data_IF_995731277018
#
_entry.id   IF_995731277018
#
_cell.length_a   1.000
_cell.length_b   1.000
_cell.length_c   1.000
_cell.angle_alpha   90.00
_cell.angle_beta   90.00
_cell.angle_gamma   90.00
#
_symmetry.space_group_name_H-M   'P 1'
#
loop_
_entity.id
_entity.type
_entity.pdbx_description
1 polymer ?
#
# COMPACT_ATOMS: atom_id res chain seq x y z
N UNK A 1 -4.90 27.36 -12.16
CA UNK A 1 -3.32 27.22 -11.11
C UNK A 1 -2.66 26.80 -12.23
N UNK A 2 -1.96 27.25 -12.68
CA UNK A 2 -1.25 25.95 -13.57
C UNK A 2 0.45 25.76 -12.73
N UNK A 3 -0.12 24.25 -12.26
CA UNK A 3 0.59 23.74 -11.81
C UNK A 3 2.28 23.32 -12.56
N UNK A 4 3.48 23.85 -11.71
CA UNK A 4 4.85 24.12 -12.30
C UNK A 4 5.77 22.38 -12.61
N UNK A 5 5.49 22.20 -13.72
CA UNK A 5 5.78 20.30 -13.80
C UNK A 5 7.72 20.14 -12.98
N UNK A 6 8.07 21.60 -12.96
CA UNK A 6 9.56 21.56 -12.53
C UNK A 6 9.73 21.54 -11.15
N UNK A 7 8.88 21.02 -10.48
CA UNK A 7 8.97 21.03 -8.61
C UNK A 7 8.00 19.48 -8.01
N UNK A 8 8.27 18.36 -9.32
CA UNK A 8 7.87 17.28 -8.61
C UNK A 8 8.95 16.64 -8.00
N UNK A 9 9.50 17.22 -6.69
CA UNK A 9 10.43 17.02 -5.78
C UNK A 9 10.80 15.62 -5.25
N UNK A 10 11.91 15.44 -5.68
CA UNK A 10 12.21 13.86 -4.73
C UNK A 10 11.46 13.31 -3.90
N UNK A 11 10.78 14.32 -2.88
CA UNK A 11 10.25 14.40 -1.89
C UNK A 11 9.00 13.63 -2.44
N UNK A 12 8.35 14.22 -3.70
CA UNK A 12 6.96 13.42 -4.28
C UNK A 12 7.06 11.25 -4.76
N UNK A 13 8.22 11.48 -5.02
CA UNK A 13 8.29 9.94 -5.20
C UNK A 13 8.49 9.17 -4.38
N UNK A 14 9.50 9.53 -3.21
CA UNK A 14 9.67 9.07 -1.49
C UNK A 14 8.50 8.85 -0.73
N UNK A 15 7.31 9.68 -1.27
CA UNK A 15 5.96 9.72 -0.34
C UNK A 15 5.05 8.57 -1.03
N UNK A 16 5.22 8.80 -2.19
CA UNK A 16 4.32 7.59 -3.16
C UNK A 16 5.55 6.00 -2.38
N UNK A 17 6.30 6.37 -2.72
CA UNK A 17 7.41 5.06 -2.52
C UNK A 17 7.47 4.81 -0.93
N UNK A 18 7.16 5.20 -0.03
CA UNK A 18 7.16 4.91 1.30
C UNK A 18 5.75 4.52 2.20
N UNK A 19 5.07 4.77 1.07
CA UNK A 19 3.38 3.76 1.73
C UNK A 19 3.27 2.26 0.80
N UNK A 20 4.13 2.30 -0.26
CA UNK A 20 4.38 1.31 -1.30
C UNK A 20 5.56 0.28 -0.84
N UNK A 21 6.12 0.52 -0.12
CA UNK A 21 7.32 0.04 0.80
C UNK A 21 6.27 -1.08 1.84
N UNK A 22 5.57 -0.21 2.82
CA UNK A 22 5.01 -0.78 3.92
C UNK A 22 4.05 -2.11 3.09
N UNK A 23 3.49 -2.51 2.11
CA UNK A 23 2.82 -3.52 1.71
C UNK A 23 4.10 -4.60 1.19
N UNK A 24 5.10 -4.15 0.83
CA UNK A 24 6.62 -5.23 0.32
C UNK A 24 6.77 -5.54 1.27
N UNK A 25 6.84 -5.35 2.52
CA UNK A 25 7.46 -5.40 3.90
C UNK A 25 6.70 -6.20 4.50
N UNK A 26 5.06 -6.02 4.66
CA UNK A 26 4.24 -7.15 5.08
C UNK A 26 4.09 -8.65 4.57
N UNK A 27 4.38 -8.32 2.93
CA UNK A 27 4.04 -9.32 2.80
C UNK A 27 5.53 -10.31 2.71
N UNK A 28 6.68 -9.87 2.36
CA UNK A 28 8.38 -10.79 3.09
C UNK A 28 7.92 -11.09 4.45
N UNK A 29 7.32 -10.22 5.11
CA UNK A 29 7.10 -10.09 6.35
C UNK A 29 6.52 -11.55 6.82
N UNK A 30 5.11 -11.79 6.27
CA UNK A 30 4.24 -12.58 6.37
C UNK A 30 4.88 -14.12 5.67
N UNK A 31 5.05 -14.30 4.23
CA UNK A 31 6.14 -15.33 3.78
C UNK A 31 6.91 -15.39 4.80
N UNK A 32 8.26 -15.27 5.51
CA UNK A 32 8.61 -15.43 5.82
C UNK A 32 8.75 -16.25 7.44
N UNK A 33 7.99 -15.12 8.16
CA UNK A 33 7.40 -15.21 10.26
C UNK A 33 6.24 -16.10 10.03
N UNK A 34 5.26 -16.30 9.16
CA UNK A 34 4.05 -16.74 9.84
C UNK A 34 4.10 -18.26 9.33
N UNK A 35 3.51 -18.94 10.19
CA UNK A 35 3.57 -20.65 10.08
C UNK A 35 2.43 -20.99 10.02
N UNK A 36 1.96 -21.61 9.38
CA UNK A 36 0.23 -22.15 8.95
C UNK A 36 -0.01 -21.68 7.10
N UNK A 37 -1.61 -22.34 7.36
CA UNK A 37 -1.73 -22.24 6.08
C UNK A 37 -2.12 -21.17 5.54
N UNK A 38 -2.71 -20.27 6.58
CA UNK A 38 -3.19 -18.72 6.19
C UNK A 38 -1.78 -17.99 5.56
N UNK A 39 -0.35 -18.27 5.48
CA UNK A 39 0.87 -17.63 4.87
C UNK A 39 0.43 -16.81 4.02
N UNK A 40 0.01 -17.94 3.09
CA UNK A 40 -0.47 -17.29 1.55
C UNK A 40 -1.06 -16.08 1.56
N UNK A 41 -1.98 -15.72 2.02
CA UNK A 41 -2.84 -14.77 2.48
C UNK A 41 -1.88 -13.30 2.42
N UNK A 42 -0.91 -13.21 2.89
CA UNK A 42 0.25 -12.48 2.51
C UNK A 42 0.20 -11.83 1.24
N UNK A 43 0.66 -12.68 0.52
CA UNK A 43 0.14 -12.63 -1.06
C UNK A 43 -0.64 -11.34 -1.87
N UNK A 44 -1.64 -11.53 -1.28
CA UNK A 44 -3.28 -10.06 -1.21
C UNK A 44 -2.60 -9.21 -1.12
N UNK A 45 -1.36 -8.89 0.10
CA UNK A 45 -1.14 -7.38 -0.43
C UNK A 45 -0.09 -6.73 -1.43
N UNK A 46 0.22 -7.65 -2.41
CA UNK A 46 0.40 -6.78 -3.42
C UNK A 46 -0.78 -6.26 -4.43
N UNK A 47 -1.64 -6.33 -4.46
CA UNK A 47 -2.84 -5.55 -4.60
C UNK A 47 -3.68 -4.67 -3.65
N UNK A 48 -1.93 -3.78 -2.96
CA UNK A 48 -2.10 -2.80 -2.05
C UNK A 48 -3.47 -2.95 -0.78
N UNK A 49 -4.39 -1.54 -0.86
CA UNK A 49 -5.15 -1.55 0.31
C UNK A 49 -6.68 -2.49 -0.06
N UNK A 50 -6.91 -2.84 -1.42
CA UNK A 50 -8.12 -3.63 -1.70
C UNK A 50 -7.37 -4.98 -1.07
N UNK A 51 -6.60 -5.56 -1.37
CA UNK A 51 -5.76 -6.73 -0.86
C UNK A 51 -5.67 -6.87 0.71
N UNK A 52 -5.39 -5.50 1.25
CA UNK A 52 -5.42 -5.53 3.07
C UNK A 52 -6.77 -5.63 3.30
N UNK A 53 -7.97 -5.24 2.83
CA UNK A 53 -9.30 -5.50 3.30
C UNK A 53 -9.47 -6.37 2.98
N UNK A 54 -9.41 -7.68 1.68
CA UNK A 54 -10.02 -9.07 1.81
C UNK A 54 -9.00 -9.54 2.41
N UNK A 55 -7.75 -9.49 2.86
CA UNK A 55 -7.42 -10.51 4.22
C UNK A 55 -8.07 -10.08 5.30
N UNK A 56 -8.07 -8.91 5.92
CA UNK A 56 -8.91 -8.81 7.13
C UNK A 56 -9.78 -9.18 7.07
N UNK A 57 -11.02 -9.42 5.59
CA UNK A 57 -12.60 -9.66 5.95
C UNK A 57 -12.31 -11.18 6.30
N UNK A 58 -10.93 -11.71 5.69
CA UNK A 58 -11.00 -13.38 5.62
C UNK A 58 -10.72 -14.04 6.75
N UNK A 59 -9.75 -13.21 7.91
CA UNK A 59 -8.58 -13.37 9.06
C UNK A 59 -9.15 -12.88 10.35
N UNK A 60 -9.92 -12.01 10.06
CA UNK A 60 -10.61 -11.47 11.32
C UNK A 60 -10.77 -11.95 12.51
N UNK A 61 -11.79 -13.41 12.47
CA UNK A 61 -11.60 -14.46 13.36
C UNK A 61 -10.76 -15.54 13.56
N UNK A 62 -9.60 -15.90 13.00
CA UNK A 62 -8.66 -16.70 12.87
C UNK A 62 -7.24 -16.11 13.52
N UNK A 63 -6.92 -15.04 12.88
CA UNK A 63 -5.55 -14.87 12.53
C UNK A 63 -5.32 -13.16 13.09
N UNK A 64 -5.48 -13.02 14.63
CA UNK A 64 -5.03 -11.83 14.78
C UNK A 64 -4.05 -10.88 14.27
N UNK A 65 -2.53 -11.74 13.93
CA UNK A 65 -1.69 -11.28 13.18
C UNK A 65 -2.10 -10.48 12.28
N UNK A 66 -2.46 -11.72 10.92
CA UNK A 66 -2.99 -10.99 9.53
C UNK A 66 -4.04 -10.07 9.72
N UNK A 67 -5.08 -9.73 10.34
CA UNK A 67 -6.01 -8.64 11.00
C UNK A 67 -5.01 -7.47 11.42
N UNK A 68 -3.79 -7.12 12.20
CA UNK A 68 -2.98 -6.06 12.64
C UNK A 68 -2.84 -5.42 11.59
N UNK A 69 -1.60 -6.74 10.86
CA UNK A 69 -1.23 -6.32 9.68
C UNK A 69 -1.91 -5.57 8.41
N UNK A 70 -3.21 -6.18 8.60
CA UNK A 70 -3.88 -5.41 7.20
C UNK A 70 -4.72 -4.59 7.89
N UNK A 71 -5.05 -3.97 9.45
CA UNK A 71 -5.56 -3.07 9.56
C UNK A 71 -4.64 -1.80 9.58
N UNK A 72 -3.66 -2.26 9.82
CA UNK A 72 -1.71 -1.75 9.72
C UNK A 72 -1.87 -0.50 8.53
N UNK A 73 -2.20 -1.39 7.44
CA UNK A 73 -1.65 -1.07 6.09
C UNK A 73 -2.87 -0.15 5.41
N UNK A 74 -3.87 -0.47 6.03
CA UNK A 74 -5.37 0.24 5.56
C UNK A 74 -5.03 1.51 5.97
N UNK A 75 -4.94 1.57 7.63
CA UNK A 75 -4.62 2.79 8.12
C UNK A 75 -4.29 3.87 7.57
N UNK A 76 -2.41 3.30 7.37
CA UNK A 76 -1.34 4.38 6.46
C UNK A 76 -1.86 4.32 5.53
N UNK A 77 -2.70 3.50 4.53
CA UNK A 77 -3.38 4.43 3.15
C UNK A 77 -4.51 5.25 3.44
N UNK A 78 -5.84 4.99 4.30
CA UNK A 78 -6.01 6.35 4.97
C UNK A 78 -5.27 7.38 5.34
N UNK A 79 -4.74 7.58 5.82
CA UNK A 79 -3.72 8.70 5.99
C UNK A 79 -2.77 9.11 4.90
N UNK A 80 -2.45 8.58 4.34
CA UNK A 80 -1.65 8.95 2.33
C UNK A 80 -3.04 9.43 1.84
N UNK A 81 -4.10 9.18 1.66
CA UNK A 81 -5.06 9.75 1.22
C UNK A 81 -5.14 11.10 1.59
N UNK A 82 -5.11 10.97 2.84
CA UNK A 82 -5.57 12.54 3.66
C UNK A 82 -4.21 13.77 2.99
N UNK A 83 -2.95 13.15 3.37
CA UNK A 83 -2.10 13.92 2.21
C UNK A 83 -2.13 14.26 0.90
N UNK A 84 -2.10 13.10 0.44
CA UNK A 84 -2.25 13.20 -1.07
C UNK A 84 -3.17 13.87 -1.88
N UNK A 85 -4.67 13.59 -1.42
CA UNK A 85 -5.64 14.97 -2.17
C UNK A 85 -5.47 16.11 -2.13
N UNK A 86 -5.14 16.74 -1.27
CA UNK A 86 -4.60 18.36 -0.50
C UNK A 86 -3.48 19.09 -1.68
N UNK A 87 -2.71 17.95 -1.97
CA UNK A 87 -1.44 18.16 -2.70
C UNK A 87 -1.63 17.46 -4.81
N UNK A 88 -3.00 17.55 -4.90
CA UNK A 88 -3.54 17.31 -5.99
C UNK A 88 -2.95 15.93 -6.51
N UNK A 89 -2.83 14.91 -6.04
CA UNK A 89 -2.19 13.55 -5.90
C UNK A 89 -3.29 12.44 -6.06
N UNK A 90 -3.42 11.77 -7.31
CA UNK A 90 -3.51 10.12 -6.98
C UNK A 90 -3.60 9.51 -6.08
N UNK A 91 -3.90 9.44 -4.88
CA UNK A 91 -3.82 8.38 -3.66
C UNK A 91 -3.58 7.39 -4.53
N UNK A 92 -4.48 6.73 -5.50
CA UNK A 92 -4.24 5.45 -5.98
C UNK A 92 -3.33 4.80 -7.32
N UNK A 93 -2.41 6.14 -7.23
CA UNK A 93 -0.93 6.09 -7.89
C UNK A 93 -0.03 4.98 -7.45
N UNK A 94 -0.66 4.36 -6.08
CA UNK A 94 0.36 3.19 -5.44
C UNK A 94 0.31 2.13 -5.70
N UNK A 95 -1.56 2.14 -6.16
CA UNK A 95 -1.64 0.96 -7.01
C UNK A 95 -1.44 0.50 -8.25
N UNK A 96 -1.12 1.85 -9.04
CA UNK A 96 -0.79 1.77 -10.34
C UNK A 96 0.71 2.34 -10.91
N UNK A 97 1.44 2.80 -9.40
CA UNK A 97 2.67 2.96 -9.71
C UNK A 97 3.94 2.77 -10.71
N UNK A 98 3.61 1.17 -10.37
CA UNK A 98 4.48 -0.21 -11.34
C UNK A 98 3.94 -0.01 -12.48
N UNK A 99 2.78 0.52 -13.09
CA UNK A 99 2.04 0.02 -14.38
C UNK A 99 2.42 1.68 -14.91
N UNK A 100 2.00 2.73 -14.84
CA UNK A 100 2.22 3.99 -15.51
C UNK A 100 2.75 4.82 -14.99
N UNK A 101 3.99 5.03 -14.18
CA UNK A 101 5.02 5.69 -13.91
C UNK A 101 5.92 5.49 -14.87
N UNK A 102 6.07 4.36 -15.39
CA UNK A 102 7.09 3.63 -16.64
C UNK A 102 6.42 3.77 -17.81
N UNK A 103 5.43 3.64 -18.53
CA UNK A 103 4.85 3.71 -19.34
C UNK A 103 4.94 5.57 -19.67
N UNK A 104 5.16 6.22 -19.23
CA UNK A 104 4.73 7.73 -19.65
C UNK A 104 6.46 8.57 -19.70
N UNK A 105 7.15 7.73 -21.02
CA UNK A 105 8.11 8.32 -21.20
C UNK A 105 7.55 7.41 -22.99
#
# INVERSE_FOLDING_TARGET
MKFNKKYLSPFWIASGALAGIGYIIAIFYILIKEKGNERWLGIMFFIGPIGALLVYLLTRKSNVRLVRISLGLLIGFAIWVIIALPLGINPLYQLFGYVHGWLSD
#
